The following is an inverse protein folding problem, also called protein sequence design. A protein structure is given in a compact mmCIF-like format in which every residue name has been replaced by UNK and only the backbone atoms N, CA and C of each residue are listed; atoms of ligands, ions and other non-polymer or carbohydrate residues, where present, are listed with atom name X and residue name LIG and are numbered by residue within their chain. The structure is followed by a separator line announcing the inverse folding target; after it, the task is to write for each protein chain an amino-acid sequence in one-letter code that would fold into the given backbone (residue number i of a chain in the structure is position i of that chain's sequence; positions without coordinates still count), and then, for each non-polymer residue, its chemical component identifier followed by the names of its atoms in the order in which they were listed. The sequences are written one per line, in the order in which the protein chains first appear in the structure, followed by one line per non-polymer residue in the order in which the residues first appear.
data_IF_638041067425
#
_entry.id   IF_638041067425
#
_cell.length_a   1.000
_cell.length_b   1.000
_cell.length_c   1.000
_cell.angle_alpha   90.00
_cell.angle_beta   90.00
_cell.angle_gamma   90.00
#
_symmetry.space_group_name_H-M   'P 1'
#
loop_
_entity.id
_entity.type
_entity.pdbx_description
1 polymer ?
#
# COMPACT_ATOMS: atom_id res chain seq x y z
N UNK A 1 10.97 -14.29 12.52
CA UNK A 1 9.37 -14.35 13.26
C UNK A 1 9.11 -15.30 13.99
N UNK A 2 8.28 -14.23 14.78
CA UNK A 2 7.74 -15.22 16.09
C UNK A 2 6.45 -16.42 15.98
N UNK A 3 5.94 -17.03 16.59
CA UNK A 3 5.66 -18.45 16.19
C UNK A 3 4.01 -17.90 16.15
N UNK A 4 3.57 -16.56 16.62
CA UNK A 4 2.28 -15.73 16.22
C UNK A 4 1.71 -14.95 15.07
N UNK A 5 3.41 -14.39 14.48
CA UNK A 5 2.94 -13.75 13.21
C UNK A 5 2.49 -14.75 11.68
N UNK A 6 1.47 -13.82 11.22
CA UNK A 6 1.05 -13.86 9.39
C UNK A 6 1.40 -13.03 9.39
N UNK A 7 2.55 -13.33 8.00
CA UNK A 7 2.41 -12.71 6.71
C UNK A 7 2.25 -12.87 5.52
N UNK A 8 1.47 -12.48 4.76
CA UNK A 8 1.00 -12.42 3.54
C UNK A 8 1.86 -11.74 2.49
N UNK A 9 2.20 -12.30 1.23
CA UNK A 9 2.93 -11.77 -0.22
C UNK A 9 1.94 -11.53 -1.02
N UNK A 10 1.94 -10.58 -1.98
CA UNK A 10 1.01 -10.89 -3.18
C UNK A 10 1.99 -10.33 -4.27
N UNK A 11 2.16 -10.85 -5.45
CA UNK A 11 2.85 -10.64 -7.07
C UNK A 11 1.53 -10.30 -7.44
N UNK A 12 1.82 -9.28 -8.27
CA UNK A 12 0.79 -8.78 -9.41
C UNK A 12 1.41 -7.59 -10.12
N UNK A 13 1.15 -7.62 -11.57
CA UNK A 13 1.33 -6.37 -12.37
C UNK A 13 1.52 -5.12 -11.96
N UNK A 14 2.93 -4.50 -12.53
CA UNK A 14 2.71 -2.94 -12.30
C UNK A 14 1.84 -2.02 -13.05
N UNK A 15 1.90 -2.86 -14.43
CA UNK A 15 1.02 -2.14 -15.45
C UNK A 15 0.23 -3.25 -15.75
N UNK A 16 -1.15 -2.62 -16.32
CA UNK A 16 -1.94 -3.56 -17.49
C UNK A 16 -2.59 -2.74 -18.74
N UNK A 17 -2.83 -3.65 -19.62
CA UNK A 17 -3.59 -2.63 -20.36
C UNK A 17 -4.85 -2.64 -20.20
N UNK A 18 -5.40 -1.14 -20.63
CA UNK A 18 -6.89 -0.19 -20.71
C UNK A 18 -8.14 -1.46 -21.78
N UNK A 19 -9.08 -1.96 -21.21
CA UNK A 19 -9.58 -3.20 -21.89
C UNK A 19 -9.92 -2.72 -23.42
N UNK A 20 -10.46 -0.75 -23.20
CA UNK A 20 -11.09 -0.28 -24.25
C UNK A 20 -10.54 0.74 -24.99
N UNK A 21 -8.86 0.90 -24.74
CA UNK A 21 -8.35 2.02 -25.33
C UNK A 21 -7.45 1.00 -26.24
N UNK A 22 -6.75 0.35 -25.27
CA UNK A 22 -5.19 -0.31 -25.51
C UNK A 22 -4.19 0.42 -24.63
N UNK A 23 -3.86 0.98 -23.70
CA UNK A 23 -3.26 1.80 -23.31
C UNK A 23 -2.67 1.33 -22.38
N UNK A 24 -1.03 1.24 -22.13
CA UNK A 24 -0.61 0.78 -20.63
C UNK A 24 -1.04 1.84 -19.89
N UNK A 25 -1.00 0.98 -18.84
CA UNK A 25 -1.92 1.67 -16.98
C UNK A 25 -0.70 1.36 -16.54
N UNK A 26 -0.51 2.23 -15.08
CA UNK A 26 0.24 1.71 -14.14
C UNK A 26 -1.40 2.25 -13.01
N UNK A 27 -1.28 0.51 -12.87
CA UNK A 27 -2.40 0.21 -12.29
C UNK A 27 -1.99 -0.86 -10.51
N UNK A 28 -1.21 -0.26 -9.51
CA UNK A 28 -0.66 -0.82 -8.62
C UNK A 28 -1.24 0.32 -7.57
N UNK A 29 -0.67 -0.38 -6.43
CA UNK A 29 -0.26 0.27 -5.10
C UNK A 29 1.29 0.32 -4.68
N UNK A 30 2.04 0.36 -5.23
CA UNK A 30 3.51 0.15 -5.39
C UNK A 30 4.38 1.44 -4.15
N UNK A 31 3.83 2.66 -4.53
CA UNK A 31 3.94 4.10 -3.79
C UNK A 31 3.21 3.82 -2.18
N UNK A 32 1.77 3.48 -2.42
CA UNK A 32 1.05 3.91 -1.28
C UNK A 32 1.38 2.82 0.08
N UNK A 33 1.59 1.83 -0.33
CA UNK A 33 2.38 0.87 0.68
C UNK A 33 3.52 0.31 0.46
N UNK A 34 4.75 1.26 0.07
CA UNK A 34 6.05 1.29 0.60
C UNK A 34 6.38 2.07 1.52
N UNK A 35 7.73 1.78 2.68
CA UNK A 35 8.43 2.47 3.83
C UNK A 35 8.39 3.73 3.60
N UNK A 36 9.04 3.92 1.92
CA UNK A 36 9.46 5.55 1.73
C UNK A 36 8.03 6.19 1.48
N UNK A 37 7.19 6.14 1.41
CA UNK A 37 5.81 7.21 1.61
C UNK A 37 5.12 7.16 2.97
N UNK A 38 6.05 6.74 4.40
CA UNK A 38 5.38 6.70 5.72
C UNK A 38 6.45 8.07 5.55
N UNK A 39 5.87 8.93 6.83
CA UNK A 39 6.69 9.96 7.38
C UNK A 39 8.01 9.35 7.71
N UNK A 40 9.45 10.56 7.78
CA UNK A 40 10.60 9.58 8.37
C UNK A 40 10.60 9.38 9.46
N UNK A 41 9.74 10.13 10.85
CA UNK A 41 9.98 9.97 12.16
C UNK A 41 9.11 8.65 12.45
N UNK A 42 7.97 8.07 11.67
CA UNK A 42 7.39 7.06 11.91
C UNK A 42 7.93 6.23 11.15
N UNK A 43 8.21 5.64 10.11
CA UNK A 43 9.41 4.54 9.28
C UNK A 43 10.59 4.72 10.46
N UNK A 44 11.17 5.24 11.03
CA UNK A 44 12.65 4.87 11.65
C UNK A 44 12.05 4.06 13.35
N UNK A 45 10.75 4.77 13.69
CA UNK A 45 9.93 4.09 14.69
C UNK A 45 9.95 3.23 14.19
N UNK A 46 9.04 2.70 13.11
CA UNK A 46 8.85 1.31 12.85
C UNK A 46 10.16 0.14 12.51
N UNK A 47 10.82 0.55 11.93
CA UNK A 47 12.03 0.15 10.99
C UNK A 47 12.86 -0.58 12.70
N UNK A 48 13.11 0.13 13.82
CA UNK A 48 13.62 -0.19 14.99
C UNK A 48 12.78 -1.01 16.12
N UNK A 49 11.76 -1.13 15.70
CA UNK A 49 11.08 -1.93 16.40
C UNK A 49 10.31 -2.83 15.40
N UNK A 50 10.18 -3.05 14.15
CA UNK A 50 9.75 -4.67 13.63
C UNK A 50 11.13 -4.92 13.05
N UNK A 51 12.11 -3.92 12.55
CA UNK A 51 12.96 -4.33 11.27
C UNK A 51 12.03 -3.76 10.12
N UNK A 52 12.88 -4.37 8.77
CA UNK A 52 12.56 -3.74 7.54
C UNK A 52 11.42 -4.83 7.21
N UNK A 53 11.86 -6.39 7.64
CA UNK A 53 11.34 -7.98 7.33
C UNK A 53 9.86 -7.82 7.88
N UNK A 54 9.43 -6.78 9.29
CA UNK A 54 7.97 -7.15 9.51
C UNK A 54 7.77 -5.87 9.56
N UNK A 55 8.16 -4.83 8.62
CA UNK A 55 7.09 -3.27 8.44
C UNK A 55 5.82 -4.25 8.55
N UNK A 56 4.25 -3.71 8.57
CA UNK A 56 3.19 -4.09 8.40
C UNK A 56 2.58 -3.73 6.84
N UNK A 57 3.08 -3.13 6.11
CA UNK A 57 2.99 -3.36 4.66
C UNK A 57 4.89 -2.78 4.40
N UNK A 58 5.25 -3.46 3.14
CA UNK A 58 5.97 -2.74 2.23
C UNK A 58 5.96 -3.36 0.77
N UNK A 59 6.32 -2.65 -0.16
CA UNK A 59 5.89 -3.28 -1.86
C UNK A 59 7.79 -3.47 -2.19
N UNK A 60 8.04 -4.30 -2.49
CA UNK A 60 9.39 -4.84 -2.94
C UNK A 60 9.02 -5.20 -4.96
N UNK A 61 10.01 -5.37 -5.75
CA UNK A 61 10.35 -5.80 -7.11
C UNK A 61 9.79 -7.31 -7.11
N UNK A 62 9.02 -7.61 -8.25
CA UNK A 62 8.50 -9.03 -8.45
C UNK A 62 9.58 -10.05 -8.15
N UNK A 63 10.61 -10.02 -7.94
CA UNK A 63 11.76 -10.80 -7.29
C UNK A 63 12.26 -10.28 -5.64
N UNK A 64 11.76 -9.82 -5.18
CA UNK A 64 11.91 -9.29 -3.68
C UNK A 64 13.01 -8.03 -3.37
N UNK A 65 13.64 -7.90 -4.19
CA UNK A 65 14.23 -6.68 -4.24
C UNK A 65 13.67 -5.49 -3.75
N UNK A 66 14.06 -4.56 -2.64
CA UNK A 66 13.86 -3.62 -1.86
C UNK A 66 13.56 -2.67 -3.60
N UNK A 67 12.58 -1.70 -3.45
CA UNK A 67 12.25 -0.54 -4.01
C UNK A 67 13.07 0.78 -3.51
N UNK A 68 13.99 0.85 -4.14
CA UNK A 68 14.77 2.27 -3.76
C UNK A 68 14.18 3.70 -3.67
N UNK A 69 14.45 4.36 -2.72
CA UNK A 69 13.94 5.68 -2.49
C UNK A 69 13.58 6.21 -3.46
N UNK A 70 14.60 6.52 -4.39
CA UNK A 70 15.03 7.59 -5.38
C UNK A 70 13.89 7.15 -6.76
N UNK A 71 13.60 6.02 -6.72
CA UNK A 71 12.31 5.37 -7.44
C UNK A 71 11.45 5.15 -6.74
N UNK A 72 10.72 5.20 -5.39
CA UNK A 72 9.33 5.75 -4.80
C UNK A 72 9.13 7.32 -5.59
N UNK A 73 9.66 7.90 -4.97
CA UNK A 73 9.89 9.59 -5.16
C UNK A 73 10.19 9.98 -6.67
N UNK A 74 10.40 9.22 -7.15
CA UNK A 74 10.08 9.85 -8.52
C UNK A 74 9.09 9.57 -9.56
N UNK A 75 8.39 7.85 -8.61
CA UNK A 75 6.74 7.47 -8.94
C UNK A 75 5.82 8.57 -8.23
N UNK A 76 6.11 9.15 -6.85
CA UNK A 76 5.55 10.09 -6.30
C UNK A 76 4.86 11.62 -6.71
N UNK A 77 6.17 11.99 -7.47
CA UNK A 77 6.39 13.28 -8.49
C UNK A 77 5.55 13.54 -9.62
N UNK A 78 5.38 11.56 -10.51
CA UNK A 78 4.92 11.59 -11.34
C UNK A 78 2.91 11.56 -11.11
N UNK A 79 2.87 11.00 -9.55
CA UNK A 79 1.79 11.75 -9.37
C UNK A 79 1.54 12.79 -9.12
N UNK A 80 1.94 13.42 -8.40
CA UNK A 80 2.35 14.74 -7.90
C UNK A 80 1.60 16.05 -9.11
N UNK A 81 2.28 16.01 -10.52
CA UNK A 81 2.47 16.05 -11.43
C UNK A 81 1.13 15.85 -12.38
N UNK A 82 0.14 15.00 -12.44
CA UNK A 82 -0.35 14.18 -12.98
C UNK A 82 -1.76 14.39 -12.30
N UNK A 83 -1.77 14.95 -10.77
CA UNK A 83 -2.84 15.30 -9.53
C UNK A 83 -4.11 16.02 -10.24
N UNK A 84 -4.79 16.12 -10.85
CA UNK A 84 -6.20 16.88 -10.79
C UNK A 84 -6.91 17.48 -9.43
N UNK A 85 -6.84 18.29 -9.31
CA UNK A 85 -7.71 18.73 -8.08
C UNK A 85 -9.20 19.57 -8.20
N UNK A 86 -10.07 19.00 -7.42
CA UNK A 86 -11.39 19.40 -7.94
C UNK A 86 -11.80 19.52 -6.45
N UNK A 87 -12.59 21.14 -6.18
CA UNK A 87 -13.18 21.25 -5.11
C UNK A 87 -14.61 21.03 -5.21
N UNK A 88 -15.32 19.66 -5.04
CA UNK A 88 -16.87 19.73 -4.45
C UNK A 88 -18.04 20.83 -4.05
N UNK A 89 -18.82 20.83 -4.88
CA UNK A 89 -19.99 21.73 -4.41
C UNK A 89 -20.79 20.39 -4.32
N UNK A 90 -22.34 20.77 -4.09
CA UNK A 90 -23.24 20.14 -3.52
C UNK A 90 -23.57 19.71 -4.91
N UNK A 91 -24.32 18.60 -5.52
CA UNK A 91 -24.82 18.63 -6.84
C UNK A 91 -24.15 18.02 -7.71
N UNK A 92 -22.44 18.19 -7.52
CA UNK A 92 -21.16 17.64 -8.49
C UNK A 92 -21.36 15.76 -8.72
N UNK A 93 -21.03 15.44 -9.53
CA UNK A 93 -20.52 14.42 -9.95
C UNK A 93 -19.23 13.45 -10.84
N UNK A 94 -18.79 13.11 -10.29
CA UNK A 94 -17.48 12.83 -11.28
C UNK A 94 -17.58 11.50 -11.62
N UNK A 95 -17.16 10.99 -12.61
CA UNK A 95 -17.35 9.87 -12.92
C UNK A 95 -15.77 9.28 -13.64
N UNK A 96 -15.47 8.03 -12.97
CA UNK A 96 -13.89 7.81 -12.79
C UNK A 96 -13.95 7.06 -13.72
N UNK A 97 -13.19 6.86 -14.92
CA UNK A 97 -12.16 5.62 -15.27
C UNK A 97 -11.72 4.70 -14.48
N UNK A 98 -11.82 4.03 -13.50
CA UNK A 98 -11.05 2.82 -11.99
C UNK A 98 -9.78 2.70 -13.14
N UNK A 99 -9.53 2.10 -13.96
CA UNK A 99 -8.46 1.59 -14.46
C UNK A 99 -8.05 2.19 -14.41
N UNK A 100 -7.82 3.81 -15.95
CA UNK A 100 -7.11 4.87 -16.14
C UNK A 100 -6.64 5.86 -14.92
N UNK A 101 -7.55 5.64 -13.91
CA UNK A 101 -7.31 6.81 -12.91
C UNK A 101 -6.63 6.18 -10.94
N UNK A 102 -5.64 6.77 -10.85
CA UNK A 102 -6.13 6.75 -9.10
C UNK A 102 -6.53 8.31 -8.69
N UNK A 103 -6.91 7.77 -7.63
CA UNK A 103 -8.05 8.72 -7.15
C UNK A 103 -7.67 8.69 -5.45
N UNK A 104 -7.87 9.80 -4.90
CA UNK A 104 -7.30 9.77 -3.68
C UNK A 104 -8.12 11.37 -2.54
N UNK A 105 -8.19 11.27 -1.51
CA UNK A 105 -8.53 12.85 -1.38
C UNK A 105 -7.66 12.76 -0.22
N UNK A 106 -7.75 14.79 -0.30
CA UNK A 106 -7.26 15.47 0.74
C UNK A 106 -8.00 15.65 2.19
N UNK A 107 -7.28 16.14 3.22
CA UNK A 107 -7.11 16.35 4.29
C UNK A 107 -8.60 17.06 4.37
N UNK A 108 -9.55 17.23 5.14
CA UNK A 108 -10.56 17.64 5.41
C UNK A 108 -11.31 18.07 6.55
N UNK A 109 -12.13 19.19 7.01
CA UNK A 109 -12.65 19.78 7.98
C UNK A 109 -14.28 19.86 7.68
N UNK A 110 -14.81 19.72 8.49
CA UNK A 110 -16.65 19.63 8.78
C UNK A 110 -17.21 18.89 8.51
N UNK A 111 -18.91 18.73 8.20
CA UNK A 111 -19.46 17.88 8.25
C UNK A 111 -19.08 18.04 6.33
N UNK A 112 -19.49 16.29 5.70
CA UNK A 112 -19.09 16.10 4.62
C UNK A 112 -19.55 14.76 4.13
N UNK A 113 -20.58 14.57 3.05
CA UNK A 113 -21.10 13.76 2.82
C UNK A 113 -20.98 13.41 1.39
N UNK A 114 -20.34 12.21 0.70
CA UNK A 114 -20.02 12.24 -0.36
C UNK A 114 -20.46 10.31 -0.73
N UNK A 115 -21.57 10.32 -2.22
CA UNK A 115 -21.60 8.80 -1.92
C UNK A 115 -21.01 8.48 -3.24
N UNK A 116 -20.91 6.89 -3.47
CA UNK A 116 -20.44 6.18 -4.37
C UNK A 116 -21.06 5.00 -4.86
N UNK A 117 -21.22 4.76 -6.10
CA UNK A 117 -21.61 3.79 -7.25
C UNK A 117 -20.62 3.15 -7.78
N UNK A 118 -20.27 2.15 -7.98
CA UNK A 118 -19.79 1.27 -8.61
C UNK A 118 -20.39 0.77 -9.98
N UNK A 119 -19.75 0.96 -10.98
CA UNK A 119 -20.26 0.38 -12.43
C UNK A 119 -20.21 -1.08 -12.67
N UNK A 120 -20.39 -1.65 -14.14
CA UNK A 120 -19.76 -2.97 -14.18
C UNK A 120 -18.52 -3.43 -13.75
N UNK A 121 -18.05 -4.47 -13.36
CA UNK A 121 -16.66 -5.46 -12.79
C UNK A 121 -15.98 -5.29 -14.22
N UNK A 122 -14.71 -5.40 -14.48
CA UNK A 122 -14.05 -5.29 -15.84
C UNK A 122 -13.16 -6.80 -15.44
N UNK A 123 -13.18 -7.60 -15.63
CA UNK A 123 -12.22 -8.72 -15.36
C UNK A 123 -10.99 -8.72 -15.76
N UNK A 124 -9.96 -9.19 -14.66
CA UNK A 124 -8.43 -8.85 -15.16
C UNK A 124 -7.29 -9.45 -16.51
N UNK A 125 -8.38 -10.79 -16.64
CA UNK A 125 -8.12 -11.39 -17.63
C UNK A 125 -8.09 -10.16 -19.17
N UNK A 126 -9.01 -9.19 -18.99
CA UNK A 126 -9.28 -8.41 -20.39
C UNK A 126 -8.74 -7.40 -20.64
N UNK A 127 -7.88 -7.66 -19.43
CA UNK A 127 -6.42 -6.03 -18.76
C UNK A 127 -4.82 -6.57 -19.49
N UNK A 128 -5.09 -8.00 -20.11
CA UNK A 128 -3.54 -8.28 -20.29
C UNK A 128 -2.52 -7.86 -19.29
N UNK A 129 -2.74 -8.70 -18.22
CA UNK A 129 -1.76 -8.41 -16.92
C UNK A 129 -0.29 -8.80 -17.02
N UNK A 130 0.55 -8.56 -16.73
CA UNK A 130 1.86 -8.97 -17.21
C UNK A 130 2.41 -10.45 -16.08
N UNK A 131 1.56 -10.20 -15.41
CA UNK A 131 2.06 -11.36 -14.72
C UNK A 131 0.76 -11.45 -13.84
N UNK A 132 0.19 -13.32 -13.58
CA UNK A 132 -0.77 -13.93 -13.24
C UNK A 132 0.00 -13.15 -11.30
N UNK A 133 -1.72 -12.75 -11.09
CA UNK A 133 -1.99 -12.66 -9.81
C UNK A 133 -1.31 -13.98 -8.84
N UNK A 134 -0.30 -13.68 -7.98
CA UNK A 134 -0.46 -15.03 -6.97
C UNK A 134 -0.59 -14.57 -5.74
N UNK A 135 -1.30 -15.09 -4.98
CA UNK A 135 -0.66 -15.15 -3.35
C UNK A 135 0.17 -15.88 -2.67
N UNK A 136 0.35 -15.52 -1.61
CA UNK A 136 1.39 -16.53 -0.48
C UNK A 136 1.53 -16.11 1.10
N UNK A 137 2.64 -16.68 1.24
CA UNK A 137 2.67 -16.42 2.81
C UNK A 137 4.30 -15.98 2.64
N UNK A 138 4.85 -15.31 3.26
CA UNK A 138 6.57 -14.84 3.49
C UNK A 138 7.11 -15.93 3.98
N UNK A 139 7.92 -16.76 3.17
CA UNK A 139 8.98 -17.47 4.04
C UNK A 139 9.61 -16.74 5.68
N UNK A 140 9.13 -18.02 6.19
CA UNK A 140 10.09 -17.60 7.56
C UNK A 140 11.61 -17.92 7.27
N UNK A 141 12.21 -16.75 7.78
CA UNK A 141 13.54 -16.22 7.80
C UNK A 141 14.15 -17.10 8.95
N UNK A 142 14.69 -18.34 8.77
CA UNK A 142 15.32 -18.80 9.51
C UNK A 142 16.62 -18.15 10.22
N UNK A 143 16.05 -17.04 11.73
CA UNK A 143 16.70 -16.89 12.62
C UNK A 143 18.05 -17.72 12.49
N UNK A 144 19.26 -16.86 12.06
CA UNK A 144 21.00 -17.31 12.16
C UNK A 144 21.00 -17.21 13.58
N UNK A 145 21.34 -17.78 14.43
CA UNK A 145 21.35 -18.07 16.42
C UNK A 145 21.55 -16.72 16.89
N UNK A 146 20.66 -16.57 17.46
CA UNK A 146 20.91 -14.92 18.63
C UNK A 146 19.95 -15.89 19.53
N UNK A 147 21.01 -15.36 20.74
CA UNK A 147 20.34 -16.08 22.36
C UNK A 147 19.30 -15.43 22.75
N UNK A 148 18.43 -16.55 23.31
CA UNK A 148 17.15 -16.19 23.71
C UNK A 148 17.07 -15.00 24.57
N UNK A 149 16.72 -13.69 24.17
CA UNK A 149 16.75 -12.78 25.64
C UNK A 149 15.31 -13.04 26.09
N UNK A 150 15.65 -12.67 27.74
CA UNK A 150 14.69 -13.10 28.65
C UNK A 150 13.47 -11.98 28.69
N UNK A 151 12.40 -12.39 28.74
CA UNK A 151 10.79 -11.39 28.72
C UNK A 151 11.28 -10.43 29.75
N UNK A 152 11.17 -9.08 29.87
CA UNK A 152 10.79 -7.99 31.09
C UNK A 152 9.45 -8.52 31.11
N UNK A 153 9.01 -8.54 32.63
CA UNK A 153 8.19 -8.27 32.85
C UNK A 153 7.00 -7.57 32.51
N UNK A 154 5.97 -8.02 31.68
CA UNK A 154 4.81 -7.13 31.52
C UNK A 154 4.00 -6.62 33.07
N UNK A 155 4.24 -5.11 32.57
CA UNK A 155 3.30 -3.93 33.93
C UNK A 155 2.12 -3.81 33.34
N UNK A 156 1.53 -4.43 34.27
CA UNK A 156 -0.10 -4.62 33.91
C UNK A 156 -0.36 -2.76 34.26
N UNK A 157 -0.99 -1.93 33.45
CA UNK A 157 -1.48 -0.87 33.72
C UNK A 157 -3.35 -1.15 34.18
N UNK A 158 -3.04 -1.17 34.78
CA UNK A 158 -5.02 -0.42 35.61
C UNK A 158 -4.99 0.44 36.39
N UNK A 159 -5.74 1.48 35.07
CA UNK A 159 -5.88 2.87 35.29
C UNK A 159 -8.07 2.45 35.55
N UNK A 160 -8.29 2.92 37.37
CA UNK A 160 -9.31 2.71 37.54
C UNK A 160 -10.22 3.96 36.92
N UNK A 161 -11.65 4.14 36.36
CA UNK A 161 -12.16 5.65 36.13
C UNK A 161 -12.55 5.74 37.69
N UNK A 162 -12.52 6.92 38.10
CA UNK A 162 -13.82 7.81 38.79
C UNK A 162 -14.28 9.14 37.84
#
# INVERSE_FOLDING_TARGET
MGADQLRTVQRRSATIRHPGTGEEVWFNHTVFWNEWSLDEEIREVFVEDLGHENLPFNTAYGDGEPISKEDVEAIDEAYRQATVRETWRPGDILIVDNILSAHARESFKGPRKIVVTMGDPVPLDACEPTVQPQAGFARATAAAGGEAATPAKARRWFGRRS
#
